data_IF_100346427587
#
_entry.id   IF_100346427587
#
_cell.length_a   1.000
_cell.length_b   1.000
_cell.length_c   1.000
_cell.angle_alpha   90.00
_cell.angle_beta   90.00
_cell.angle_gamma   90.00
#
_symmetry.space_group_name_H-M   'P 1'
#
loop_
_entity.id
_entity.type
_entity.pdbx_description
1 polymer ?
#
# COMPACT_ATOMS: atom_id res chain seq x y z
N UNK A 1 -2.59 -17.40 5.18
CA UNK A 1 -1.51 -16.54 4.41
C UNK A 1 -0.35 -16.24 5.01
N UNK A 2 1.36 -16.64 4.80
CA UNK A 2 2.07 -16.02 5.80
C UNK A 2 1.97 -14.76 6.36
N UNK A 3 1.73 -13.92 7.07
CA UNK A 3 1.61 -12.68 8.13
C UNK A 3 2.05 -12.54 9.20
N UNK A 4 3.18 -11.58 9.74
CA UNK A 4 3.73 -11.12 10.90
C UNK A 4 2.07 -11.12 11.69
N UNK A 5 2.29 -11.31 12.99
CA UNK A 5 1.90 -10.08 14.25
C UNK A 5 1.90 -9.13 14.05
N UNK A 6 0.88 -8.44 14.64
CA UNK A 6 1.80 -6.55 15.05
C UNK A 6 2.85 -6.58 15.95
N UNK A 7 2.95 -7.26 16.72
CA UNK A 7 3.89 -7.41 18.00
C UNK A 7 5.58 -7.85 17.26
N UNK A 8 5.41 -8.51 16.23
CA UNK A 8 6.27 -8.80 15.46
C UNK A 8 7.27 -7.59 14.51
N UNK A 9 6.38 -7.27 13.70
CA UNK A 9 5.95 -5.48 12.95
C UNK A 9 7.10 -4.66 13.45
N UNK A 10 7.65 -3.81 14.28
CA UNK A 10 8.30 -3.47 14.58
C UNK A 10 10.06 -4.00 14.14
N UNK A 11 10.24 -5.16 14.56
CA UNK A 11 11.73 -5.56 13.89
C UNK A 11 11.26 -5.45 12.30
N UNK A 12 10.55 -5.84 11.54
CA UNK A 12 10.24 -6.01 10.38
C UNK A 12 10.54 -4.70 9.49
N UNK A 13 9.85 -3.52 10.10
CA UNK A 13 10.01 -1.99 9.57
C UNK A 13 11.31 -1.69 9.74
N UNK A 14 12.00 -2.22 11.28
CA UNK A 14 13.42 -1.72 11.01
C UNK A 14 14.26 -2.18 10.24
N UNK A 15 14.42 -3.83 9.32
CA UNK A 15 15.07 -3.96 8.57
C UNK A 15 14.25 -3.73 7.64
N UNK A 16 13.34 -3.24 6.80
CA UNK A 16 12.35 -2.58 5.70
C UNK A 16 13.16 -1.34 5.54
N UNK A 17 13.89 -0.73 6.43
CA UNK A 17 14.34 0.94 6.51
C UNK A 17 15.44 0.55 6.20
N UNK A 18 16.34 -0.16 6.61
CA UNK A 18 17.83 -1.11 6.56
C UNK A 18 18.00 -1.10 5.29
N UNK A 19 17.65 -1.90 4.55
CA UNK A 19 17.41 -2.81 3.51
C UNK A 19 18.14 -2.21 2.17
N UNK A 20 19.67 -2.59 2.23
CA UNK A 20 20.57 -1.65 1.17
C UNK A 20 20.62 -2.49 -0.25
N UNK A 21 19.16 -3.45 -0.45
CA UNK A 21 18.87 -3.67 -1.84
C UNK A 21 18.33 -2.29 -2.85
N UNK A 22 17.53 -2.62 -3.67
CA UNK A 22 16.86 -1.49 -4.72
C UNK A 22 16.22 -0.66 -3.97
N UNK A 23 16.59 0.54 -4.07
CA UNK A 23 16.04 1.54 -3.38
C UNK A 23 14.35 1.72 -4.18
N UNK A 24 14.04 0.94 -5.42
CA UNK A 24 12.73 1.09 -5.88
C UNK A 24 12.31 0.05 -5.13
N UNK A 25 12.51 -0.88 -4.89
CA UNK A 25 12.13 -2.55 -4.47
C UNK A 25 11.51 -1.65 -2.80
N UNK A 26 12.93 -1.13 -1.82
CA UNK A 26 12.14 -0.64 -0.93
C UNK A 26 11.46 0.56 -0.54
N UNK A 27 11.32 1.61 -1.53
CA UNK A 27 10.00 2.03 -1.87
C UNK A 27 8.55 2.00 -1.88
N UNK A 28 8.77 0.85 -2.15
CA UNK A 28 7.73 0.01 -2.97
C UNK A 28 7.27 -1.24 -2.09
N UNK A 29 7.95 -1.19 -0.66
CA UNK A 29 7.92 -2.54 0.06
C UNK A 29 6.94 -1.23 1.23
N UNK A 30 7.86 0.10 1.66
CA UNK A 30 7.43 0.50 2.28
C UNK A 30 5.93 1.77 2.20
N UNK A 31 5.75 1.67 0.56
CA UNK A 31 4.31 2.38 0.44
C UNK A 31 3.68 0.83 0.68
N UNK A 32 3.78 -0.18 0.48
CA UNK A 32 2.61 -1.26 0.29
C UNK A 32 2.48 -1.26 1.90
N UNK A 33 3.53 -0.99 2.87
CA UNK A 33 3.17 -1.02 4.45
C UNK A 33 2.11 -0.31 4.71
N UNK A 34 2.07 1.52 4.23
CA UNK A 34 1.76 2.34 4.58
C UNK A 34 -0.22 2.65 3.67
N UNK A 35 -0.27 1.80 2.57
CA UNK A 35 -1.65 2.16 1.60
C UNK A 35 -2.03 0.44 1.76
N UNK A 36 -1.50 -0.75 1.90
CA UNK A 36 -1.89 -2.11 1.84
C UNK A 36 -2.65 -2.19 0.56
N UNK A 37 -2.42 -1.62 -0.44
CA UNK A 37 -2.49 -2.18 -2.03
C UNK A 37 -2.57 -3.56 -2.26
N UNK A 38 -2.95 -4.21 -3.32
CA UNK A 38 -2.45 -5.44 -3.36
C UNK A 38 -0.56 -5.07 -4.60
N UNK A 39 -0.10 -6.44 -4.17
CA UNK A 39 1.04 -6.32 -5.20
C UNK A 39 0.65 -6.05 -6.66
N UNK A 40 -0.26 -6.37 -7.26
CA UNK A 40 -0.53 -6.24 -8.72
C UNK A 40 -1.01 -4.40 -8.79
N UNK A 41 -1.91 -4.20 -8.11
CA UNK A 41 -1.95 -2.43 -8.17
C UNK A 41 -0.88 -1.59 -7.57
N UNK A 42 0.15 -2.27 -6.86
CA UNK A 42 1.16 -1.20 -6.56
C UNK A 42 2.35 -1.21 -7.50
N UNK A 43 2.45 -2.39 -8.08
CA UNK A 43 3.28 -2.66 -9.19
C UNK A 43 3.33 -2.06 -10.40
N UNK A 44 1.87 -2.46 -10.87
CA UNK A 44 1.14 -0.97 -12.10
C UNK A 44 1.13 0.10 -11.49
N UNK A 45 1.50 0.95 -10.66
CA UNK A 45 0.89 2.10 -10.24
C UNK A 45 1.90 3.16 -11.46
N UNK A 46 1.21 4.27 -11.49
CA UNK A 46 1.57 5.08 -12.59
C UNK A 46 1.39 6.66 -12.18
N UNK A 47 2.71 7.28 -12.54
CA UNK A 47 2.11 8.45 -12.00
C UNK A 47 0.93 9.57 -12.23
N UNK A 48 0.48 9.18 -13.36
CA UNK A 48 -0.79 9.79 -13.43
C UNK A 48 -2.09 9.47 -12.67
N UNK A 49 -2.25 8.58 -11.89
CA UNK A 49 -2.78 8.02 -11.13
C UNK A 49 -3.02 8.60 -9.51
N UNK A 50 -1.75 9.17 -9.29
CA UNK A 50 -1.18 10.15 -8.51
C UNK A 50 -1.91 11.24 -8.35
N UNK A 51 -2.72 11.79 -7.51
CA UNK A 51 -3.81 13.15 -7.28
C UNK A 51 -3.18 14.02 -6.07
N UNK A 52 -1.59 14.77 -6.23
CA UNK A 52 -1.11 15.40 -5.55
C UNK A 52 -1.99 16.36 -4.79
N UNK A 53 -2.83 17.14 -5.16
CA UNK A 53 -3.65 18.09 -4.75
C UNK A 53 -4.30 17.69 -3.74
N UNK A 54 -5.10 16.34 -4.19
CA UNK A 54 -6.04 15.56 -3.23
C UNK A 54 -5.56 14.64 -2.32
N UNK A 55 -4.38 14.52 -2.81
CA UNK A 55 -3.26 13.47 -1.72
C UNK A 55 -4.35 11.76 -1.94
N UNK A 56 -4.32 11.55 -3.13
CA UNK A 56 -5.21 10.17 -3.47
C UNK A 56 -4.16 9.71 -4.19
N UNK A 57 -4.56 8.29 -4.31
CA UNK A 57 -4.10 7.34 -5.81
C UNK A 57 -5.54 6.76 -5.94
N UNK A 58 -5.28 7.21 -7.28
CA UNK A 58 -6.93 6.86 -8.00
C UNK A 58 -6.50 5.56 -9.21
N UNK A 59 -7.10 4.48 -8.44
CA UNK A 59 -6.53 3.03 -9.27
C UNK A 59 -8.11 2.55 -10.61
N UNK A 60 -7.43 3.04 -11.70
CA UNK A 60 -8.34 2.91 -12.39
C UNK A 60 -9.04 1.68 -12.33
N UNK A 61 -10.68 0.99 -12.63
CA UNK A 61 -10.88 -0.08 -12.58
C UNK A 61 -10.55 -1.03 -13.45
N UNK A 62 -10.09 -0.89 -15.10
CA UNK A 62 -9.55 -1.85 -15.91
C UNK A 62 -8.10 -2.42 -15.21
N UNK A 63 -8.09 -1.82 -14.02
CA UNK A 63 -6.57 -2.41 -13.00
C UNK A 63 -6.48 -3.27 -11.99
N UNK A 64 -8.54 -3.09 -11.79
CA UNK A 64 -9.14 -3.87 -10.54
C UNK A 64 -9.46 -5.22 -10.51
N UNK A 65 -9.23 -5.93 -9.58
CA UNK A 65 -10.12 -7.32 -9.64
C UNK A 65 -11.23 -7.38 -9.88
N UNK A 66 -11.64 -6.41 -9.26
CA UNK A 66 -13.52 -6.07 -9.32
C UNK A 66 -13.87 -5.22 -9.89
N UNK A 67 -13.30 -4.75 -10.96
CA UNK A 67 -13.70 -4.00 -12.19
C UNK A 67 -14.59 -2.46 -11.50
N UNK A 68 -13.89 -1.96 -10.43
CA UNK A 68 -14.58 -0.81 -10.42
C UNK A 68 -13.20 -0.04 -9.71
N UNK A 69 -13.09 1.69 -9.63
CA UNK A 69 -11.93 2.24 -9.50
C UNK A 69 -11.82 2.19 -8.08
N UNK A 70 -10.53 2.37 -7.79
CA UNK A 70 -10.41 2.23 -6.41
C UNK A 70 -9.22 3.40 -5.76
N UNK A 71 -10.06 4.39 -4.73
CA UNK A 71 -9.47 5.51 -4.09
C UNK A 71 -8.39 5.23 -2.98
N UNK A 72 -7.37 5.71 -3.15
CA UNK A 72 -6.79 4.89 -1.84
C UNK A 72 -6.26 6.52 -1.37
N UNK A 73 -6.33 6.63 0.08
CA UNK A 73 -5.53 8.13 0.54
C UNK A 73 -4.32 7.81 0.98
N UNK A 74 -3.57 8.98 0.37
CA UNK A 74 -2.40 8.82 0.65
C UNK A 74 -2.29 9.95 1.94
N UNK A 75 -1.12 9.36 2.64
CA UNK A 75 -0.68 9.88 4.05
C UNK A 75 0.12 10.78 4.08
N UNK A 76 0.87 11.62 5.15
CA UNK A 76 2.01 12.59 4.71
C UNK A 76 3.26 11.29 4.42
N UNK A 77 3.58 10.78 5.30
CA UNK A 77 4.44 9.17 5.07
C UNK A 77 4.91 9.04 3.77
N UNK A 78 3.47 8.56 3.09
CA UNK A 78 3.24 8.05 1.80
C UNK A 78 3.54 8.53 0.66
N UNK A 79 3.10 10.09 0.48
CA UNK A 79 3.63 11.24 -0.03
C UNK A 79 5.41 11.29 -0.13
N UNK A 80 5.46 11.68 0.92
CA UNK A 80 7.34 11.84 1.05
C UNK A 80 7.84 10.44 0.50
N UNK A 81 7.44 9.33 0.41
CA UNK A 81 7.93 7.85 -0.08
C UNK A 81 8.07 8.39 -2.09
N UNK A 82 6.62 8.66 -2.03
CA UNK A 82 6.40 9.35 -3.50
C UNK A 82 7.08 10.59 -4.34
N UNK A 83 7.57 11.12 -3.57
CA UNK A 83 8.55 12.50 -3.34
C UNK A 83 10.01 12.22 -3.41
N UNK A 84 10.29 11.05 -3.05
CA UNK A 84 11.65 10.93 -2.76
C UNK A 84 12.29 10.04 -4.27
N UNK A 85 11.59 9.23 -3.95
CA UNK A 85 11.48 8.21 -5.94
C UNK A 85 11.21 8.97 -7.19
N UNK A 86 10.30 9.73 -6.81
CA UNK A 86 9.89 10.25 -8.28
C UNK A 86 11.05 11.02 -9.06
N UNK A 87 12.29 11.52 -8.52
CA UNK A 87 13.59 12.17 -9.42
C UNK A 87 14.15 11.00 -10.17
N UNK A 88 13.47 9.86 -9.55
CA UNK A 88 14.57 8.86 -10.43
C UNK A 88 13.84 7.74 -11.30
N UNK A 89 12.13 7.99 -10.71
CA UNK A 89 11.44 7.26 -11.61
C UNK A 89 10.38 7.92 -12.89
N UNK A 90 10.21 9.55 -12.19
CA UNK A 90 9.45 10.13 -13.15
C UNK A 90 9.32 10.31 -14.35
N UNK A 91 10.03 9.96 -14.77
CA UNK A 91 10.74 10.00 -16.54
C UNK A 91 9.87 8.62 -17.07
N UNK A 92 9.56 7.83 -16.53
CA UNK A 92 8.74 6.64 -17.20
C UNK A 92 6.95 6.80 -16.40
N UNK A 93 6.28 5.88 -17.47
CA UNK A 93 4.82 5.71 -16.96
C UNK A 93 4.96 5.05 -15.83
N UNK A 94 5.69 4.29 -15.14
CA UNK A 94 5.59 3.44 -14.01
C UNK A 94 5.77 3.75 -12.72
N UNK A 95 5.52 3.89 -11.35
CA UNK A 95 6.12 4.64 -9.85
C UNK A 95 7.32 3.29 -9.74
N UNK A 96 7.09 2.33 -10.23
CA UNK A 96 8.12 1.33 -9.63
C UNK A 96 8.37 0.11 -11.00
N UNK A 97 9.46 0.60 -11.58
CA UNK A 97 9.61 -0.19 -12.43
C UNK A 97 11.43 -0.62 -12.61
N UNK A 98 11.34 -1.34 -13.48
CA UNK A 98 13.00 -2.13 -13.74
C UNK A 98 13.94 -1.40 -15.00
N UNK A 99 14.80 -0.89 -14.28
CA UNK A 99 15.59 0.33 -15.08
C UNK A 99 16.16 -0.56 -16.48
N UNK A 100 16.53 -2.10 -16.47
CA UNK A 100 17.17 -2.65 -17.79
C UNK A 100 15.81 -2.78 -18.55
N UNK A 101 14.84 -3.29 -18.14
CA UNK A 101 13.46 -3.33 -18.97
C UNK A 101 12.47 -2.07 -19.58
N UNK A 102 12.40 -1.14 -18.46
CA UNK A 102 11.29 -0.26 -18.44
C UNK A 102 10.01 -0.85 -18.17
N UNK A 103 10.15 -2.31 -17.55
CA UNK A 103 8.48 -2.70 -17.22
C UNK A 103 8.71 -2.60 -15.83
N UNK A 104 7.26 -3.04 -15.51
CA UNK A 104 6.45 -3.09 -14.05
C UNK A 104 7.34 -4.06 -13.39
N UNK A 105 8.22 -3.50 -12.00
CA UNK A 105 8.33 -4.49 -11.07
C UNK A 105 8.10 -5.68 -11.06
N UNK A 106 9.35 -6.96 -11.09
CA UNK A 106 8.35 -8.11 -11.09
C UNK A 106 7.57 -8.90 -9.62
N UNK A 107 6.34 -9.74 -9.58
CA UNK A 107 5.55 -9.78 -9.19
C UNK A 107 6.12 -10.83 -7.30
N UNK A 108 7.33 -11.22 -7.74
CA UNK A 108 8.43 -11.77 -6.73
C UNK A 108 9.16 -11.27 -5.98
N UNK A 109 9.90 -9.70 -6.78
CA UNK A 109 10.19 -8.88 -6.68
C UNK A 109 10.52 -8.86 -4.91
N UNK A 110 9.05 -8.07 -4.58
CA UNK A 110 8.58 -7.67 -3.47
C UNK A 110 9.16 -8.80 -2.31
N UNK A 111 8.61 -10.07 -2.60
CA UNK A 111 8.96 -11.65 -2.18
C UNK A 111 10.26 -11.18 -1.96
N UNK A 112 10.73 -11.41 -3.11
CA UNK A 112 12.81 -12.10 -2.78
C UNK A 112 13.30 -11.05 -1.75
N UNK A 113 12.65 -9.34 -1.76
CA UNK A 113 13.17 -8.45 -0.44
C UNK A 113 12.89 -9.11 0.69
N UNK A 114 11.76 -9.45 0.92
CA UNK A 114 10.91 -10.00 2.06
C UNK A 114 11.82 -11.31 2.66
N UNK A 115 12.28 -12.11 1.25
CA UNK A 115 13.26 -13.48 1.42
C UNK A 115 14.94 -12.56 2.64
N UNK A 116 14.91 -12.26 1.50
CA UNK A 116 16.47 -11.09 1.98
C UNK A 116 16.50 -11.12 3.42
N UNK A 117 15.80 -9.91 3.92
CA UNK A 117 15.00 -9.78 5.06
C UNK A 117 15.33 -10.93 6.02
N UNK A 118 15.05 -11.75 5.77
CA UNK A 118 15.10 -13.13 6.86
C UNK A 118 13.44 -13.74 6.98
N UNK A 119 12.54 -12.78 6.42
CA UNK A 119 11.30 -13.12 6.54
C UNK A 119 10.50 -14.18 5.46
N UNK A 120 11.09 -15.40 4.85
CA UNK A 120 10.69 -16.00 4.00
C UNK A 120 9.79 -16.66 4.66
N UNK A 121 8.54 -17.03 4.51
CA UNK A 121 7.27 -17.83 4.90
C UNK A 121 6.98 -17.28 5.81
N UNK A 122 7.49 -16.12 6.23
CA UNK A 122 7.08 -15.49 7.61
C UNK A 122 5.59 -13.92 7.14
N UNK A 123 6.29 -13.37 6.07
CA UNK A 123 5.32 -12.24 5.63
C UNK A 123 5.52 -12.79 3.95
N UNK A 124 4.69 -11.72 3.44
CA UNK A 124 4.02 -11.59 2.09
C UNK A 124 3.45 -10.38 1.59
N UNK A 125 4.03 -10.40 0.51
CA UNK A 125 3.19 -8.69 -0.07
C UNK A 125 1.25 -8.97 0.29
N UNK A 126 0.41 -10.10 0.18
CA UNK A 126 -0.50 -10.26 0.80
C UNK A 126 -0.72 -10.07 2.56
N UNK A 127 0.59 -10.57 2.73
CA UNK A 127 0.03 -10.27 4.39
C UNK A 127 0.39 -8.63 5.22
N UNK A 128 0.51 -7.86 4.37
CA UNK A 128 0.48 -6.29 4.81
C UNK A 128 -1.12 -6.54 4.67
N UNK A 129 -1.61 -6.76 4.04
CA UNK A 129 -3.36 -6.54 3.82
C UNK A 129 -3.86 -7.40 5.38
N UNK A 130 -4.05 -8.53 5.18
CA UNK A 130 -4.00 -9.29 6.71
C UNK A 130 -3.32 -8.52 7.74
N UNK A 131 -2.24 -8.27 8.08
CA UNK A 131 -1.95 -7.75 9.33
C UNK A 131 -3.02 -5.89 9.21
N UNK A 132 -2.83 -5.30 8.14
CA UNK A 132 -3.89 -4.14 8.60
C UNK A 132 -5.05 -4.51 8.72
N UNK A 133 -5.90 -5.43 7.91
CA UNK A 133 -7.29 -5.37 8.32
C UNK A 133 -7.23 -5.73 10.00
N UNK A 134 -6.20 -6.56 10.30
CA UNK A 134 -6.82 -7.21 12.01
C UNK A 134 -6.52 -5.94 12.50
N UNK A 135 -5.30 -5.50 12.63
CA UNK A 135 -4.93 -4.33 13.40
C UNK A 135 -6.10 -3.28 13.56
N UNK A 136 -6.47 -2.80 12.68
CA UNK A 136 -7.31 -1.66 12.02
C UNK A 136 -8.66 -1.93 13.15
N UNK A 137 -9.12 -3.46 12.51
CA UNK A 137 -10.72 -3.81 13.28
C UNK A 137 -9.64 -4.08 15.12
N UNK A 138 -8.91 -4.32 15.29
CA UNK A 138 -8.41 -4.08 16.69
C UNK A 138 -8.42 -2.79 17.39
N UNK A 139 -8.10 -1.84 16.28
CA UNK A 139 -8.24 -0.52 17.16
C UNK A 139 -9.64 0.02 17.07
N UNK A 140 -10.74 -0.52 16.34
CA UNK A 140 -12.02 0.17 16.48
C UNK A 140 -12.86 1.10 15.10
N UNK A 141 -11.63 0.52 14.39
CA UNK A 141 -12.40 1.39 13.02
C UNK A 141 -13.08 0.88 12.38
N UNK A 142 -14.25 1.28 11.72
CA UNK A 142 -15.09 1.09 11.31
C UNK A 142 -15.20 -0.01 9.79
N UNK A 143 -15.15 -1.41 10.06
CA UNK A 143 -15.60 -2.43 9.42
C UNK A 143 -15.26 -1.82 7.57
N UNK A 144 -17.01 -1.43 7.11
CA UNK A 144 -16.81 -0.87 5.70
C UNK A 144 -15.86 0.25 5.20
N UNK A 145 -15.45 0.91 6.07
CA UNK A 145 -14.01 2.05 5.80
C UNK A 145 -12.90 0.96 5.60
N UNK A 146 -12.69 0.16 6.28
CA UNK A 146 -11.39 -1.13 6.08
C UNK A 146 -11.72 -1.85 5.42
N UNK A 147 -13.37 -2.42 4.60
CA UNK A 147 -13.06 -3.30 3.24
C UNK A 147 -13.69 -2.55 2.39
N UNK A 148 -13.69 -0.85 2.32
CA UNK A 148 -13.33 -0.42 1.29
C UNK A 148 -11.90 -0.22 0.97
N UNK A 149 -11.03 0.42 1.64
CA UNK A 149 -9.92 0.15 1.62
C UNK A 149 -8.73 -0.77 1.11
N UNK A 150 -9.64 -1.73 1.25
CA UNK A 150 -8.69 -3.50 0.84
C UNK A 150 -9.65 -3.59 -0.94
N UNK A 151 -10.02 -2.51 -0.97
CA UNK A 151 -10.97 -2.92 -2.24
C UNK A 151 -12.17 -3.99 -2.01
N UNK A 152 -12.23 -4.31 -1.26
CA UNK A 152 -13.42 -5.48 -1.22
C UNK A 152 -14.73 -4.88 -1.61
N UNK A 153 -15.54 -5.93 -1.56
CA UNK A 153 -17.18 -5.62 -1.84
C UNK A 153 -17.98 -5.30 -0.70
N UNK A 154 -18.56 -4.11 -0.31
CA UNK A 154 -19.35 -4.29 0.58
C UNK A 154 -20.63 -3.62 -0.16
N UNK A 155 -21.89 -4.47 1.00
CA UNK A 155 -22.76 -4.14 0.01
C UNK A 155 -23.25 -4.40 -1.55
N UNK A 156 -24.48 -4.08 -1.70
CA UNK A 156 -24.87 -3.34 -3.55
C UNK A 156 -24.68 -3.24 -4.25
N UNK A 157 -24.65 -3.11 -5.53
CA UNK A 157 -24.31 -1.96 -6.76
C UNK A 157 -24.64 -0.77 -6.10
N UNK A 158 -25.97 -0.33 -5.70
CA UNK A 158 -26.21 1.10 -5.01
C UNK A 158 -25.87 1.52 -4.29
N UNK A 159 -25.80 0.70 -3.08
CA UNK A 159 -24.85 1.62 -1.99
C UNK A 159 -23.27 1.61 -2.04
N UNK A 160 -22.66 0.72 -2.70
CA UNK A 160 -20.91 0.87 -3.44
C UNK A 160 -20.91 2.72 -3.90
N UNK A 161 -21.82 3.18 -4.81
CA UNK A 161 -21.87 4.68 -4.98
C UNK A 161 -21.78 5.24 -4.27
N UNK A 162 -22.78 5.19 -3.21
CA UNK A 162 -22.88 6.14 -1.66
C UNK A 162 -21.67 5.98 -0.49
N UNK A 163 -21.51 4.83 -0.45
CA UNK A 163 -20.35 4.08 0.26
C UNK A 163 -18.98 4.75 -0.18
N UNK A 164 -18.76 5.31 -1.46
CA UNK A 164 -17.15 5.84 -2.22
C UNK A 164 -16.99 7.04 -1.93
N UNK A 165 -18.11 8.11 -1.46
CA UNK A 165 -17.87 9.33 -1.39
C UNK A 165 -18.18 9.25 0.61
N UNK A 166 -19.42 9.02 0.90
CA UNK A 166 -19.47 9.09 2.34
C UNK A 166 -18.31 8.53 3.27
N UNK A 167 -17.32 7.40 2.81
CA UNK A 167 -16.48 7.41 3.82
C UNK A 167 -15.09 7.63 3.69
N UNK A 168 -14.93 8.87 2.69
CA UNK A 168 -13.47 9.55 1.61
C UNK A 168 -12.87 10.01 3.25
N UNK A 169 -13.65 10.87 3.75
CA UNK A 169 -12.67 11.56 4.77
C UNK A 169 -12.19 10.76 6.09
N UNK A 170 -13.47 9.38 6.61
CA UNK A 170 -13.11 8.74 7.38
C UNK A 170 -11.68 7.63 7.10
N UNK A 171 -11.87 7.70 5.95
CA UNK A 171 -10.42 7.12 5.43
C UNK A 171 -9.44 7.95 5.16
N UNK A 172 -9.03 9.04 4.83
CA UNK A 172 -8.28 9.71 5.08
C UNK A 172 -7.63 9.84 6.74
N UNK A 173 -8.48 10.20 7.30
CA UNK A 173 -8.47 9.98 9.02
C UNK A 173 -7.55 8.42 9.24
N UNK A 174 -7.92 7.78 8.72
CA UNK A 174 -7.80 6.07 8.85
C UNK A 174 -6.48 5.70 8.68
N UNK A 175 -6.11 6.37 7.09
CA UNK A 175 -4.95 6.00 6.80
C UNK A 175 -3.73 6.94 7.42
N UNK A 176 -4.07 8.22 7.83
CA UNK A 176 -3.05 9.21 8.19
C UNK A 176 -2.80 8.59 9.72
N UNK A 177 -3.29 8.35 10.12
CA UNK A 177 -3.64 7.65 11.89
C UNK A 177 -3.12 6.21 11.79
N UNK A 178 -2.87 5.07 10.87
CA UNK A 178 -2.29 4.15 10.40
C UNK A 178 -0.94 4.25 10.05
N UNK A 179 -0.58 5.43 9.33
CA UNK A 179 0.85 5.65 8.87
C UNK A 179 1.48 6.17 10.30
N UNK A 180 0.96 7.13 10.90
CA UNK A 180 1.86 7.38 12.34
C UNK A 180 1.09 6.38 13.40
N UNK A 181 0.99 5.45 13.48
CA UNK A 181 0.83 3.97 14.14
C UNK A 181 2.00 3.43 13.73
N UNK A 182 2.37 3.38 12.37
CA UNK A 182 3.73 2.48 11.87
C UNK A 182 4.36 3.27 11.92
N UNK A 183 5.00 4.18 12.01
CA UNK A 183 5.99 5.91 12.65
C UNK A 183 6.24 5.14 14.00
N UNK A 184 5.15 5.35 14.90
CA UNK A 184 5.14 4.76 16.18
C UNK A 184 6.05 3.44 16.44
N UNK A 185 5.79 2.52 15.54
CA UNK A 185 6.71 1.08 15.64
C UNK A 185 8.23 0.99 15.28
N UNK A 186 8.99 2.52 14.98
CA UNK A 186 10.17 2.38 13.90
C UNK A 186 11.02 2.88 15.36
N UNK A 187 10.74 2.91 16.70
CA UNK A 187 11.55 2.90 17.68
C UNK A 187 12.65 2.49 17.95
#
# INVERSE_FOLDING_TARGET
MARLDISEFPAFVERMDRYHGNLIIRSALQLMTLTFVRTAELRMMEWNEIDYENHLLRIPAHKMKMAMPHIVPLSKQALEILEKIQPITGIKQYVFYNYSTAKPISSNALLCAIRTMGYNGKMTGHGFRGLASTTLHEQGYMHDAIEIQLAHRVGNAVSQAYNHAQHLDYRIKMMQEWSDFIDGLRK
#
